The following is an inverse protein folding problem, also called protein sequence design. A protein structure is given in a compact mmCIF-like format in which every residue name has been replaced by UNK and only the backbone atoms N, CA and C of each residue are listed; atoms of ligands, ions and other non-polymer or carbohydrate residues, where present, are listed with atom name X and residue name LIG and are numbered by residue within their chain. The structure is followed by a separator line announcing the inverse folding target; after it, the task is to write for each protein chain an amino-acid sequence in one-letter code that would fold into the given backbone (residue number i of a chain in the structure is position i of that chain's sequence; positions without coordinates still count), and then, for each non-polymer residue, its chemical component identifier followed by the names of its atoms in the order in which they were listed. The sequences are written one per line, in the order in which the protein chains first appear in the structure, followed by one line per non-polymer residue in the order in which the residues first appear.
data_IF_786085735211
#
_entry.id   IF_786085735211
#
_cell.length_a   1.000
_cell.length_b   1.000
_cell.length_c   1.000
_cell.angle_alpha   90.00
_cell.angle_beta   90.00
_cell.angle_gamma   90.00
#
_symmetry.space_group_name_H-M   'P 1'
#
loop_
_entity.id
_entity.type
_entity.pdbx_description
1 polymer ?
#
# COMPACT_ATOMS: atom_id res chain seq x y z
N UNK A 1 -2.60 -10.15 -19.01
CA UNK A 1 -1.67 -9.77 -17.99
C UNK A 1 -1.93 -8.28 -18.02
N UNK A 2 -2.96 -7.80 -17.01
CA UNK A 2 -2.32 -5.93 -16.81
C UNK A 2 -1.13 -5.58 -16.55
N UNK A 3 -0.06 -5.50 -16.84
CA UNK A 3 0.81 -4.66 -16.41
C UNK A 3 1.25 -3.70 -15.69
N UNK A 4 0.63 -3.34 -14.54
CA UNK A 4 0.64 -2.19 -13.20
C UNK A 4 1.77 -2.17 -12.73
N UNK A 5 2.95 -2.75 -13.46
CA UNK A 5 4.59 -3.20 -12.42
C UNK A 5 4.48 -3.85 -11.11
N UNK A 6 3.59 -4.75 -10.99
CA UNK A 6 3.17 -5.64 -9.30
C UNK A 6 2.01 -4.80 -8.69
N UNK A 7 1.62 -3.79 -8.94
CA UNK A 7 0.99 -3.28 -7.85
C UNK A 7 -0.70 -3.64 -8.33
N UNK A 8 -1.61 -4.15 -7.42
CA UNK A 8 -2.68 -4.52 -7.57
C UNK A 8 -4.08 -3.22 -7.97
N UNK A 9 -3.90 -2.44 -7.80
CA UNK A 9 -4.10 -1.14 -7.96
C UNK A 9 -3.43 0.27 -8.08
N UNK A 10 -3.54 1.27 -8.88
CA UNK A 10 -2.90 2.14 -8.45
C UNK A 10 -4.35 3.85 -8.32
N UNK A 11 -3.66 4.60 -7.22
CA UNK A 11 -4.76 5.58 -7.26
C UNK A 11 -4.40 6.84 -6.36
N UNK A 12 -4.91 7.68 -6.58
CA UNK A 12 -5.02 9.04 -5.63
C UNK A 12 -5.68 9.32 -5.09
N UNK A 13 -5.96 9.97 -3.84
CA UNK A 13 -6.84 10.26 -2.85
C UNK A 13 -6.50 12.20 -2.71
N UNK A 14 -7.40 12.81 -3.02
CA UNK A 14 -7.53 14.25 -3.07
C UNK A 14 -7.93 14.65 -0.85
N UNK A 15 -7.55 15.25 -1.00
CA UNK A 15 -8.00 15.99 1.07
C UNK A 15 -9.42 16.27 0.57
N UNK A 16 -9.95 16.92 -0.30
CA UNK A 16 -11.50 16.67 -1.11
C UNK A 16 -11.84 15.41 -0.54
N UNK A 17 -11.42 14.36 0.26
CA UNK A 17 -11.96 13.16 0.13
C UNK A 17 -12.63 12.21 -0.75
N UNK A 18 -12.41 12.77 -2.13
CA UNK A 18 -12.53 11.86 -3.15
C UNK A 18 -10.99 10.86 -3.80
N UNK A 19 -11.60 10.24 -4.76
CA UNK A 19 -10.43 9.08 -5.08
C UNK A 19 -10.97 8.83 -6.46
N UNK A 20 -9.62 8.38 -6.80
CA UNK A 20 -9.27 7.83 -8.67
C UNK A 20 -8.84 6.58 -8.36
N UNK A 21 -8.85 5.11 -8.96
CA UNK A 21 -8.38 4.33 -9.12
C UNK A 21 -8.15 3.88 -10.96
N UNK A 22 -7.48 3.16 -10.57
CA UNK A 22 -6.93 2.13 -12.05
C UNK A 22 -8.24 1.28 -12.06
N UNK A 23 -8.42 0.63 -10.72
CA UNK A 23 -9.52 -0.50 -10.79
C UNK A 23 -10.36 -0.14 -9.81
N UNK A 24 -11.34 0.70 -10.24
CA UNK A 24 -12.31 0.77 -8.92
C UNK A 24 -13.73 -0.35 -8.74
N UNK A 25 -13.39 -1.26 -9.15
CA UNK A 25 -14.22 -2.28 -9.37
C UNK A 25 -14.31 -2.74 -7.41
N UNK A 26 -15.43 -2.73 -6.63
CA UNK A 26 -15.16 -3.20 -5.10
C UNK A 26 -15.15 -1.97 -4.03
N UNK A 27 -14.33 -1.09 -4.63
CA UNK A 27 -14.16 0.85 -4.15
C UNK A 27 -15.86 0.91 -3.83
N UNK A 28 -16.28 0.85 -2.08
CA UNK A 28 -17.50 1.44 -1.89
C UNK A 28 -18.07 3.16 -2.27
N UNK A 29 -19.03 3.53 -2.57
CA UNK A 29 -19.43 4.50 -2.97
C UNK A 29 -18.77 5.39 -2.28
N UNK A 30 -18.99 5.50 -0.93
CA UNK A 30 -18.33 6.48 -0.07
C UNK A 30 -17.21 6.63 0.53
N UNK A 31 -16.13 6.31 -0.07
CA UNK A 31 -15.07 5.72 0.34
C UNK A 31 -14.02 7.05 0.41
N UNK A 32 -13.76 7.15 1.83
CA UNK A 32 -13.30 8.29 2.37
C UNK A 32 -11.45 8.32 2.62
N UNK A 33 -10.53 8.12 1.54
CA UNK A 33 -9.24 8.65 1.17
C UNK A 33 -8.36 8.83 2.55
N UNK A 34 -8.91 10.13 3.10
CA UNK A 34 -8.17 10.93 4.39
C UNK A 34 -8.26 9.93 5.16
N UNK A 35 -9.05 9.33 5.83
CA UNK A 35 -9.22 8.08 6.67
C UNK A 35 -8.04 6.66 6.56
N UNK A 36 -7.58 7.00 5.06
CA UNK A 36 -6.86 5.22 5.47
C UNK A 36 -5.39 5.54 5.75
N UNK A 37 -5.32 4.29 6.26
CA UNK A 37 -3.37 4.00 6.79
C UNK A 37 -2.14 4.55 5.82
N UNK A 38 -2.46 4.75 4.27
CA UNK A 38 -1.18 5.40 3.70
C UNK A 38 -1.73 6.61 3.77
N UNK A 39 -2.99 7.48 3.66
CA UNK A 39 -3.12 8.85 3.69
C UNK A 39 -2.97 9.61 4.58
N UNK A 40 -2.83 8.93 6.00
CA UNK A 40 -2.74 9.22 7.42
C UNK A 40 -1.34 9.51 7.59
N UNK A 41 -0.54 8.22 7.37
CA UNK A 41 1.01 7.92 7.38
C UNK A 41 1.90 8.96 6.74
N UNK A 42 1.43 9.18 5.01
CA UNK A 42 1.78 10.50 4.25
C UNK A 42 1.67 11.84 5.13
N UNK A 43 0.47 12.10 5.39
CA UNK A 43 0.23 13.32 6.11
C UNK A 43 1.29 13.85 7.35
N UNK A 44 1.15 12.23 8.28
CA UNK A 44 2.02 12.51 9.33
C UNK A 44 3.98 12.61 9.03
N UNK A 45 4.00 11.84 8.19
CA UNK A 45 5.66 11.84 7.85
C UNK A 45 6.06 13.01 6.64
N UNK A 46 5.24 13.84 6.18
CA UNK A 46 5.70 14.96 5.19
C UNK A 46 5.86 14.48 4.11
N UNK A 47 5.61 13.08 3.59
CA UNK A 47 6.99 12.22 2.54
C UNK A 47 6.23 10.73 2.24
N UNK A 48 7.08 10.08 1.12
CA UNK A 48 7.31 8.77 1.04
C UNK A 48 6.84 7.76 1.82
N UNK A 49 6.19 7.13 1.93
CA UNK A 49 5.46 5.84 3.20
C UNK A 49 5.50 4.40 2.24
N UNK A 50 6.29 3.38 3.21
CA UNK A 50 5.33 2.09 2.75
C UNK A 50 4.22 1.64 4.34
N UNK A 51 3.27 1.40 3.99
CA UNK A 51 2.47 1.16 5.30
C UNK A 51 2.69 -0.02 5.89
N UNK A 52 2.51 0.03 6.94
CA UNK A 52 2.05 -1.65 7.56
C UNK A 52 0.59 -2.41 7.20
N UNK A 53 1.05 -4.03 6.62
CA UNK A 53 -0.32 -4.55 6.49
C UNK A 53 -1.43 -4.39 6.45
N UNK A 54 -2.12 -3.91 5.94
CA UNK A 54 -3.61 -3.63 6.52
C UNK A 54 -4.68 -4.07 5.34
N UNK A 55 -5.72 -4.53 5.78
CA UNK A 55 -7.14 -4.54 4.42
C UNK A 55 -7.53 -3.65 3.87
N UNK A 56 -7.49 -4.12 2.87
CA UNK A 56 -7.85 -3.06 1.26
C UNK A 56 -9.48 -3.00 0.89
N UNK A 57 -9.71 -1.71 1.04
CA UNK A 57 -11.23 -1.46 0.90
C UNK A 57 -11.92 -2.15 -0.37
N UNK A 58 -11.06 -2.11 -1.03
CA UNK A 58 -11.72 -2.96 -2.69
C UNK A 58 -11.67 -4.26 -2.86
N UNK A 59 -11.02 -4.76 -2.02
CA UNK A 59 -10.36 -6.38 -2.42
C UNK A 59 -10.75 -6.96 -1.23
N UNK A 60 -11.04 -6.23 0.14
CA UNK A 60 -11.00 -7.23 1.29
C UNK A 60 -10.07 -8.10 1.71
N UNK A 61 -8.36 -7.95 0.92
CA UNK A 61 -7.20 -8.73 1.06
C UNK A 61 -5.82 -7.71 1.73
N UNK A 62 -5.44 -8.59 2.50
CA UNK A 62 -4.12 -7.81 2.66
C UNK A 62 -3.26 -6.79 2.01
N UNK A 63 -3.06 -5.87 2.36
CA UNK A 63 -2.32 -4.99 1.44
C UNK A 63 -0.80 -4.61 2.21
N UNK A 64 0.33 -4.35 1.55
CA UNK A 64 1.01 -3.14 2.17
C UNK A 64 1.15 -2.14 0.50
N UNK A 65 0.42 -0.58 1.38
CA UNK A 65 0.66 0.53 0.01
C UNK A 65 1.58 1.35 0.15
N UNK A 66 2.56 1.68 -0.68
CA UNK A 66 3.40 2.81 -1.01
C UNK A 66 3.11 3.96 -1.28
N UNK A 67 3.16 5.23 -0.61
CA UNK A 67 2.35 6.49 -0.85
C UNK A 67 2.96 7.19 -1.14
N UNK A 68 2.67 8.59 -1.71
CA UNK A 68 4.09 9.45 -1.90
C UNK A 68 2.96 11.06 -1.61
N UNK A 69 3.07 12.14 -1.38
CA UNK A 69 2.54 13.36 -1.29
C UNK A 69 2.50 14.28 -2.73
N UNK A 70 1.26 14.20 -3.30
CA UNK A 70 1.21 15.62 -4.16
C UNK A 70 1.36 16.58 -4.04
N UNK A 71 2.35 17.62 -3.75
CA UNK A 71 1.98 18.89 -3.47
C UNK A 71 2.41 20.00 -4.21
N UNK A 72 1.48 21.17 -4.05
CA UNK A 72 1.29 22.12 -4.72
C UNK A 72 2.03 23.55 -3.78
N UNK A 73 2.54 24.51 -3.77
CA UNK A 73 3.01 25.78 -3.38
C UNK A 73 3.40 25.03 -1.62
N UNK A 74 4.06 23.82 -1.44
CA UNK A 74 4.04 23.21 -0.06
C UNK A 74 2.61 22.94 0.58
N UNK A 75 1.51 22.72 -0.11
CA UNK A 75 0.20 22.53 0.33
C UNK A 75 -0.37 21.45 -0.55
N UNK A 76 -0.27 20.02 0.84
CA UNK A 76 -1.01 18.59 0.28
C UNK A 76 -1.91 18.82 -0.22
N UNK A 77 -2.08 18.44 -1.44
CA UNK A 77 -3.27 18.40 -2.54
C UNK A 77 -4.17 17.08 -2.76
N UNK A 78 -3.34 16.15 -2.85
CA UNK A 78 -3.24 14.49 -2.70
C UNK A 78 -2.14 13.75 -2.56
N UNK A 79 -2.74 12.38 -2.29
CA UNK A 79 -1.61 11.16 -2.16
C UNK A 79 -1.51 9.95 -2.79
N UNK A 80 -0.47 9.89 -3.94
CA UNK A 80 -0.81 8.86 -4.95
C UNK A 80 -0.14 8.10 -4.00
N UNK A 81 -1.10 6.40 -4.29
CA UNK A 81 -0.44 4.85 -4.30
C UNK A 81 -0.22 4.22 -4.77
N UNK A 82 0.00 3.24 -4.28
CA UNK A 82 -0.13 1.85 -5.21
C UNK A 82 -0.34 0.46 -4.02
N UNK A 83 -0.76 -0.43 -4.49
CA UNK A 83 -0.96 -1.62 -3.45
C UNK A 83 0.00 -2.68 -4.27
N UNK A 84 0.48 -3.59 -3.14
CA UNK A 84 0.88 -4.80 -2.95
C UNK A 84 0.33 -5.72 -2.35
N UNK A 85 -0.27 -6.54 -3.13
CA UNK A 85 -0.92 -7.89 -1.89
C UNK A 85 0.48 -8.59 -1.53
N UNK A 86 -0.32 -8.92 -0.07
CA UNK A 86 0.79 -9.49 0.90
C UNK A 86 0.88 -10.66 0.36
N UNK A 87 0.52 -11.89 -0.74
CA UNK A 87 0.14 -12.81 -1.13
C UNK A 87 1.82 -13.30 -1.99
N UNK A 88 1.72 -11.88 -2.72
CA UNK A 88 2.74 -11.80 -3.35
C UNK A 88 4.00 -11.12 -2.58
N UNK A 89 4.14 -10.62 -0.96
CA UNK A 89 4.82 -10.54 -0.75
C UNK A 89 5.42 -11.65 0.18
N UNK A 90 4.76 -12.10 0.44
CA UNK A 90 4.99 -13.90 1.16
C UNK A 90 5.51 -14.67 0.59
N UNK A 91 4.86 -14.60 -0.90
CA UNK A 91 6.18 -15.72 -1.95
C UNK A 91 6.95 -15.24 -2.11
N UNK A 92 7.39 -13.78 -2.26
CA UNK A 92 8.78 -13.26 -2.51
C UNK A 92 9.72 -13.91 -1.41
N UNK A 93 9.28 -13.39 -0.18
CA UNK A 93 10.09 -13.92 0.46
C UNK A 93 10.66 -15.18 1.22
N UNK A 94 9.70 -15.87 0.87
CA UNK A 94 9.57 -17.52 0.81
C UNK A 94 10.61 -17.96 -0.69
N UNK A 95 10.68 -17.87 -1.32
CA UNK A 95 11.38 -17.53 -2.56
C UNK A 95 13.18 -17.23 -1.77
N UNK A 96 13.50 -16.62 -0.66
CA UNK A 96 14.70 -16.19 -0.41
C UNK A 96 15.27 -17.64 0.24
N UNK A 97 15.96 -18.23 -0.32
CA UNK A 97 16.64 -19.72 0.14
C UNK A 97 18.21 -20.10 -0.92
N UNK A 98 18.87 -19.07 -0.45
CA UNK A 98 20.22 -19.09 -1.15
C UNK A 98 21.04 -20.29 -1.17
N UNK A 99 20.73 -20.92 0.10
CA UNK A 99 21.19 -22.54 0.37
C UNK A 99 20.04 -23.34 0.98
N UNK A 100 20.44 -24.70 0.94
CA UNK A 100 19.43 -25.51 1.54
C UNK A 100 18.84 -24.92 3.06
N UNK A 101 19.80 -24.75 3.81
CA UNK A 101 19.74 -24.23 5.08
C UNK A 101 19.31 -22.94 5.76
N UNK A 102 18.49 -22.27 4.68
CA UNK A 102 18.66 -20.52 4.54
C UNK A 102 16.79 -20.29 4.48
N UNK A 103 16.73 -19.42 5.10
CA UNK A 103 15.48 -19.06 4.54
C UNK A 103 15.13 -17.32 5.26
N UNK A 104 14.19 -16.93 3.95
CA UNK A 104 13.96 -15.65 4.12
C UNK A 104 13.07 -14.76 5.59
N UNK A 105 12.85 -13.69 5.80
CA UNK A 105 12.06 -13.29 7.20
C UNK A 105 11.60 -12.03 7.02
N UNK A 106 10.37 -11.61 6.97
CA UNK A 106 10.25 -10.65 6.61
C UNK A 106 9.22 -10.37 8.32
N UNK A 107 10.03 -8.72 8.77
CA UNK A 107 9.27 -8.81 10.12
C UNK A 107 9.03 -6.78 10.13
N UNK A 108 7.98 -6.80 10.74
CA UNK A 108 7.63 -5.16 11.11
C UNK A 108 7.96 -4.21 11.88
N UNK A 109 8.51 -3.01 12.60
CA UNK A 109 8.84 -2.45 13.04
C UNK A 109 8.72 -2.41 14.10
N UNK A 110 7.71 -2.92 14.81
CA UNK A 110 7.32 -3.54 15.93
C UNK A 110 8.09 -4.33 16.57
N UNK A 111 8.71 -5.47 15.96
CA UNK A 111 9.13 -7.05 15.72
C UNK A 111 8.18 -8.04 15.41
N UNK A 112 6.90 -7.69 15.27
CA UNK A 112 6.21 -8.10 14.72
C UNK A 112 6.40 -9.36 13.00
N UNK A 113 6.16 -11.00 13.40
CA UNK A 113 6.93 -11.50 12.29
C UNK A 113 5.50 -11.73 10.74
N UNK A 114 5.53 -11.11 9.78
CA UNK A 114 4.80 -11.10 8.80
C UNK A 114 4.86 -12.11 8.01
N UNK A 115 6.34 -12.86 7.67
CA UNK A 115 6.62 -14.26 6.55
C UNK A 115 7.27 -14.59 7.28
N UNK A 116 8.12 -15.88 6.97
CA UNK A 116 9.10 -16.66 7.07
C UNK A 116 8.99 -18.07 5.89
#
# INVERSE_FOLDING_TARGET
MRRRGGFTNVYVGYASKTAKFSEPAGVPADYDPTIRPWYQQVVSTDGPVVTAPYVDAGTGKLVVTFAVPVKENGTLKAVVAGDVAMDSVVANVRGIHPTPASSGLLLNSDGSVIAR
#
